data_IF_705910077773
#
_entry.id   IF_705910077773
#
_cell.length_a   1.000
_cell.length_b   1.000
_cell.length_c   1.000
_cell.angle_alpha   90.00
_cell.angle_beta   90.00
_cell.angle_gamma   90.00
#
_symmetry.space_group_name_H-M   'P 1'
#
loop_
_entity.id
_entity.type
_entity.pdbx_description
1 polymer ?
#
# COMPACT_ATOMS: atom_id res chain seq x y z
N UNK A 1 -13.35 -10.02 -3.02
CA UNK A 1 -12.30 -10.02 -2.08
C UNK A 1 -13.05 -8.93 -1.13
N UNK A 2 -13.28 -8.70 0.51
CA UNK A 2 -13.92 -8.13 1.33
C UNK A 2 -12.65 -6.71 1.24
N UNK A 3 -12.77 -5.85 1.94
CA UNK A 3 -12.08 -5.02 2.88
C UNK A 3 -11.14 -5.51 3.37
N UNK A 4 -11.74 -6.29 4.30
CA UNK A 4 -10.82 -7.06 5.20
C UNK A 4 -9.94 -8.35 4.62
N UNK A 5 -10.17 -8.89 3.89
CA UNK A 5 -9.65 -9.96 3.25
C UNK A 5 -8.26 -9.62 2.78
N UNK A 6 -8.29 -8.38 1.81
CA UNK A 6 -7.46 -7.40 1.53
C UNK A 6 -5.95 -7.15 2.23
N UNK A 7 -6.50 -6.47 3.31
CA UNK A 7 -5.53 -6.12 4.46
C UNK A 7 -5.18 -7.81 5.10
N UNK A 8 -5.98 -8.65 5.45
CA UNK A 8 -5.35 -9.85 5.79
C UNK A 8 -4.72 -10.59 5.31
N UNK A 9 -4.44 -10.57 4.19
CA UNK A 9 -3.65 -10.96 2.46
C UNK A 9 -2.22 -10.13 2.66
N UNK A 10 -1.92 -8.62 2.97
CA UNK A 10 -1.41 -7.64 3.33
C UNK A 10 -0.44 -8.54 4.46
N UNK A 11 -0.72 -8.86 5.62
CA UNK A 11 -0.49 -9.31 7.02
C UNK A 11 0.73 -10.81 6.96
N UNK A 12 -0.43 -11.30 5.68
CA UNK A 12 0.44 -13.05 5.30
C UNK A 12 1.31 -12.70 4.64
N UNK A 13 1.66 -11.59 3.36
CA UNK A 13 2.56 -11.27 3.00
C UNK A 13 4.16 -10.52 3.44
N UNK A 14 3.39 -9.83 4.35
CA UNK A 14 4.70 -8.51 5.02
C UNK A 14 4.31 -8.46 6.36
N UNK A 15 3.96 -9.91 7.13
CA UNK A 15 3.48 -9.69 8.82
C UNK A 15 4.38 -8.47 9.72
N UNK A 16 3.36 -8.13 10.54
CA UNK A 16 3.72 -6.75 11.78
C UNK A 16 5.34 -7.55 12.22
N UNK A 17 6.15 -6.66 11.83
CA UNK A 17 7.72 -7.26 12.56
C UNK A 17 7.37 -7.36 13.98
N UNK A 18 7.95 -7.60 14.88
CA UNK A 18 8.33 -7.49 16.39
C UNK A 18 9.00 -6.38 16.85
N UNK A 19 9.43 -6.78 17.82
CA UNK A 19 10.65 -5.56 18.32
C UNK A 19 11.54 -5.60 18.17
N UNK A 20 12.06 -6.31 17.19
CA UNK A 20 13.72 -6.70 16.82
C UNK A 20 13.46 -6.29 15.47
N UNK A 21 12.33 -6.62 14.99
CA UNK A 21 11.65 -6.17 13.25
C UNK A 21 12.97 -4.99 12.53
N UNK A 22 13.50 -5.15 11.48
CA UNK A 22 14.36 -4.82 10.69
C UNK A 22 13.36 -3.56 10.06
N UNK A 23 14.21 -2.20 9.85
CA UNK A 23 13.63 -1.40 8.88
C UNK A 23 13.28 -1.14 7.88
N UNK A 24 13.68 -2.63 6.84
CA UNK A 24 12.84 -2.78 5.77
C UNK A 24 11.78 -3.77 5.75
N UNK A 25 11.70 -4.49 7.10
CA UNK A 25 10.61 -5.43 7.50
C UNK A 25 9.28 -4.30 8.03
N UNK A 26 9.70 -3.28 8.58
CA UNK A 26 8.53 -2.27 9.12
C UNK A 26 8.15 -1.28 7.19
N UNK A 27 9.28 -0.84 6.67
CA UNK A 27 8.82 -1.02 5.06
C UNK A 27 7.51 -1.79 4.60
N UNK A 28 8.08 -3.27 4.91
CA UNK A 28 7.14 -4.01 3.70
C UNK A 28 6.09 -4.17 4.39
N UNK A 29 5.71 -4.34 5.79
CA UNK A 29 4.69 -4.16 6.36
C UNK A 29 3.42 -3.11 6.10
N UNK A 30 4.03 -1.64 6.01
CA UNK A 30 3.40 -0.74 6.15
C UNK A 30 3.30 -0.47 4.16
N UNK A 31 4.12 -0.78 3.17
CA UNK A 31 3.90 -0.61 1.62
C UNK A 31 3.00 -1.31 2.05
N UNK A 32 2.64 -2.48 2.36
CA UNK A 32 2.13 -3.61 1.95
C UNK A 32 0.43 -3.13 2.18
N UNK A 33 0.35 -3.22 3.47
CA UNK A 33 -0.52 -2.28 3.93
C UNK A 33 -1.28 -0.96 3.22
N UNK A 34 -0.28 -0.44 2.97
CA UNK A 34 -1.13 0.78 2.34
C UNK A 34 -1.75 0.25 0.76
N UNK A 35 -0.83 -0.76 -0.18
CA UNK A 35 -1.46 -1.00 -1.25
C UNK A 35 -2.91 -1.79 -1.28
N UNK A 36 -3.05 -2.84 -0.03
CA UNK A 36 -4.19 -3.12 -0.06
C UNK A 36 -5.15 -2.36 0.58
N UNK A 37 -5.42 -1.49 1.42
CA UNK A 37 -6.21 -0.23 1.93
C UNK A 37 -6.46 0.29 0.49
N UNK A 38 -5.79 0.42 -0.67
CA UNK A 38 -5.92 1.40 -1.43
C UNK A 38 -6.64 0.48 -2.57
N UNK A 39 -6.27 -0.93 -2.49
CA UNK A 39 -7.10 -2.04 -3.25
C UNK A 39 -8.78 -2.17 -3.16
N UNK A 40 -8.87 -2.31 -1.37
CA UNK A 40 -10.13 -2.28 -0.95
C UNK A 40 -10.86 -1.29 -1.23
N UNK A 41 -10.13 0.19 -1.43
CA UNK A 41 -10.54 1.62 -1.34
C UNK A 41 -11.63 1.50 -2.91
N UNK A 42 -10.47 0.60 -3.60
CA UNK A 42 -11.17 0.94 -5.00
C UNK A 42 -12.46 0.18 -5.29
N UNK A 43 -11.96 -1.60 -5.08
CA UNK A 43 -12.93 -1.77 -5.10
C UNK A 43 -14.22 -1.51 -4.13
N UNK A 44 -14.50 -0.81 -2.85
CA UNK A 44 -15.52 -0.63 -2.59
C UNK A 44 -16.06 0.84 -2.76
N UNK A 45 -15.58 1.39 -4.07
CA UNK A 45 -15.60 2.79 -4.76
C UNK A 45 -16.20 2.29 -6.35
N UNK A 46 -16.23 0.94 -6.43
CA UNK A 46 -16.54 0.82 -7.65
C UNK A 46 -17.72 -0.06 -8.12
N UNK A 47 -17.62 -0.48 -6.54
CA UNK A 47 -19.25 -1.93 -6.39
C UNK A 47 -20.13 -0.80 -6.02
N UNK A 48 -21.26 -1.20 -7.35
CA UNK A 48 -22.28 -0.31 -6.93
C UNK A 48 -23.53 -0.85 -5.73
N UNK A 49 -22.91 -0.53 -4.51
CA UNK A 49 -23.65 -0.43 -3.93
C UNK A 49 -24.81 0.67 -3.33
N UNK A 50 -26.32 0.70 -3.30
CA UNK A 50 -26.49 1.57 -2.87
C UNK A 50 -26.97 2.10 -1.18
N UNK A 51 -26.73 2.61 -0.75
CA UNK A 51 -26.88 3.19 0.43
C UNK A 51 -25.76 4.46 0.79
N UNK A 52 -26.04 5.45 1.78
CA UNK A 52 -25.25 6.37 1.69
C UNK A 52 -23.87 6.19 3.06
N UNK A 53 -24.58 5.09 4.20
CA UNK A 53 -23.22 4.97 4.72
C UNK A 53 -22.26 3.71 4.44
N UNK A 54 -21.08 4.49 4.03
CA UNK A 54 -19.76 3.62 3.59
C UNK A 54 -18.80 4.32 4.65
N UNK A 55 -18.78 4.00 6.02
CA UNK A 55 -17.60 4.53 7.00
C UNK A 55 -16.20 3.47 6.80
N UNK A 56 -16.34 2.40 6.13
CA UNK A 56 -15.07 2.14 5.63
C UNK A 56 -14.36 2.53 4.35
N UNK A 57 -14.80 3.56 3.59
CA UNK A 57 -13.98 4.40 2.73
C UNK A 57 -12.98 5.47 3.80
N UNK A 58 -13.49 5.85 4.55
CA UNK A 58 -12.74 6.46 5.53
C UNK A 58 -11.59 6.09 6.28
N UNK A 59 -11.91 4.94 7.15
CA UNK A 59 -10.75 3.93 7.56
C UNK A 59 -10.23 3.47 6.55
N UNK A 60 -9.88 3.19 5.64
CA UNK A 60 -9.14 2.66 3.76
C UNK A 60 -8.50 3.39 3.88
N UNK A 61 -9.08 5.04 3.49
CA UNK A 61 -8.27 6.39 3.00
C UNK A 61 -7.35 6.45 4.71
N UNK A 62 -7.45 5.99 6.04
CA UNK A 62 -6.59 6.71 6.56
C UNK A 62 -5.78 5.47 6.98
N UNK A 63 -5.84 4.00 6.89
CA UNK A 63 -4.91 3.32 6.62
C UNK A 63 -3.98 3.78 5.36
N UNK A 64 -4.43 3.35 4.22
CA UNK A 64 -3.57 4.16 3.30
C UNK A 64 -2.71 5.43 3.28
N UNK A 65 -3.27 6.31 3.93
CA UNK A 65 -2.28 7.50 3.82
C UNK A 65 -1.12 7.55 5.38
N UNK A 66 -1.86 6.63 6.01
CA UNK A 66 -0.79 6.76 7.36
C UNK A 66 0.59 5.78 7.02
N UNK A 67 0.39 4.64 6.40
CA UNK A 67 0.88 3.89 6.19
C UNK A 67 2.21 4.65 4.86
N UNK A 68 1.08 5.04 3.95
CA UNK A 68 2.49 5.84 2.81
C UNK A 68 3.41 6.46 3.95
N UNK A 69 2.70 7.11 4.75
CA UNK A 69 3.61 8.38 6.15
C UNK A 69 4.85 8.08 6.42
N UNK A 70 4.70 6.76 6.96
CA UNK A 70 5.08 5.74 7.64
C UNK A 70 6.24 5.47 6.78
N UNK A 71 6.31 5.02 5.80
CA UNK A 71 6.99 4.32 4.50
C UNK A 71 7.68 5.38 4.19
N UNK A 72 7.72 6.04 3.71
CA UNK A 72 8.25 7.81 3.75
C UNK A 72 9.62 8.10 4.84
N UNK A 73 8.64 8.33 6.09
CA UNK A 73 9.33 8.38 7.26
C UNK A 73 10.57 7.17 7.81
N UNK A 74 10.21 6.23 7.05
CA UNK A 74 11.20 5.09 6.85
C UNK A 74 12.43 5.03 5.75
N UNK A 75 11.80 5.57 4.46
CA UNK A 75 12.53 5.47 3.43
C UNK A 75 13.24 6.61 3.04
N UNK A 76 12.65 7.48 3.39
CA UNK A 76 13.22 9.37 2.54
C UNK A 76 14.46 9.76 3.65
N UNK A 77 15.14 10.12 2.90
CA UNK A 77 16.45 11.02 3.34
C UNK A 77 15.45 12.33 4.61
N UNK A 78 15.80 12.28 5.87
CA UNK A 78 15.43 13.30 7.21
C UNK A 78 15.24 15.01 6.74
N UNK A 79 16.40 15.13 5.74
CA UNK A 79 16.19 16.23 4.93
C UNK A 79 15.22 16.70 4.14
N UNK A 80 14.73 15.35 3.50
CA UNK A 80 13.35 15.91 2.18
C UNK A 80 12.23 15.39 3.02
N UNK A 81 12.33 14.56 4.36
CA UNK A 81 10.69 14.05 4.50
C UNK A 81 9.61 15.19 4.38
N UNK A 82 10.01 16.47 5.29
CA UNK A 82 8.44 17.44 4.97
C UNK A 82 8.11 17.67 3.37
N UNK A 83 8.94 18.26 2.75
CA UNK A 83 8.77 18.06 1.16
C UNK A 83 7.86 16.94 0.52
N UNK A 84 8.59 15.44 0.89
CA UNK A 84 7.98 13.73 0.78
C UNK A 84 6.03 14.10 1.31
N UNK A 85 6.24 14.33 2.44
CA UNK A 85 5.15 14.41 3.19
C UNK A 85 4.00 15.12 2.56
N UNK A 86 4.43 16.55 2.26
CA UNK A 86 3.50 17.83 1.58
C UNK A 86 3.24 17.11 0.31
N UNK A 87 4.22 16.38 -0.62
CA UNK A 87 4.17 16.10 -2.16
C UNK A 87 3.31 14.89 -2.07
N UNK A 88 2.85 14.11 -0.80
CA UNK A 88 2.10 13.15 -0.98
C UNK A 88 0.81 13.08 -0.16
N UNK A 89 0.60 14.74 0.36
CA UNK A 89 -0.80 14.63 0.54
C UNK A 89 -2.08 14.84 -0.92
N UNK A 90 -3.24 14.84 -0.03
CA UNK A 90 -4.46 15.21 -1.33
C UNK A 90 -3.91 16.59 -1.85
N UNK A 91 -3.72 17.40 -0.69
CA UNK A 91 -3.56 18.91 -1.03
C UNK A 91 -2.25 19.45 -1.56
N UNK A 92 -1.14 18.58 -1.53
CA UNK A 92 -0.09 18.99 -2.34
C UNK A 92 0.28 19.16 -4.00
N UNK A 93 -0.98 19.01 -4.26
CA UNK A 93 -0.99 18.92 -5.84
C UNK A 93 0.15 18.10 -6.59
N UNK A 94 -0.63 17.18 -6.76
CA UNK A 94 -0.49 15.91 -8.26
C UNK A 94 0.99 15.42 -8.35
N UNK A 95 1.80 14.40 -7.64
CA UNK A 95 1.98 13.64 -8.44
C UNK A 95 0.29 13.07 -8.82
N UNK A 96 0.11 12.64 -10.45
CA UNK A 96 -0.95 11.92 -10.95
C UNK A 96 -1.31 10.74 -10.28
N UNK A 97 -1.40 10.91 -9.38
CA UNK A 97 -1.84 9.13 -8.41
C UNK A 97 -0.39 8.85 -8.06
N UNK A 98 0.59 8.98 -8.48
CA UNK A 98 1.92 8.49 -8.53
C UNK A 98 2.29 7.81 -7.05
N UNK A 99 1.42 8.20 -5.50
CA UNK A 99 1.83 7.39 -4.36
C UNK A 99 1.31 6.29 -4.37
N UNK A 100 0.62 5.34 -4.85
CA UNK A 100 0.17 3.90 -5.78
C UNK A 100 1.91 3.10 -6.13
N UNK A 101 2.36 4.05 -6.98
CA UNK A 101 3.17 3.63 -7.99
C UNK A 101 4.54 3.61 -7.15
N UNK A 102 4.70 4.55 -6.56
CA UNK A 102 5.82 4.86 -4.97
C UNK A 102 5.88 3.42 -4.55
N UNK A 103 4.67 3.17 -3.66
CA UNK A 103 4.67 2.05 -2.89
C UNK A 103 4.40 0.51 -3.30
N UNK A 104 4.23 0.42 -5.02
CA UNK A 104 4.94 -0.29 -5.89
C UNK A 104 6.11 -0.85 -5.85
N UNK A 105 6.78 0.23 -6.07
CA UNK A 105 8.20 0.31 -6.54
C UNK A 105 9.17 -0.03 -5.49
N UNK A 106 8.58 0.97 -4.18
CA UNK A 106 8.95 0.19 -2.54
C UNK A 106 8.67 -1.39 -2.30
N UNK A 107 7.81 -1.88 -2.72
CA UNK A 107 7.42 -3.12 -3.11
C UNK A 107 8.21 -4.19 -3.52
N UNK A 108 8.52 -4.18 -4.54
CA UNK A 108 9.12 -4.74 -5.97
C UNK A 108 10.75 -4.62 -5.57
N UNK A 109 11.45 -3.32 -4.91
CA UNK A 109 12.52 -3.60 -4.47
C UNK A 109 12.59 -4.24 -3.21
N UNK A 110 11.52 -4.09 -2.14
CA UNK A 110 11.51 -5.26 -1.42
C UNK A 110 11.52 -6.75 -1.14
N UNK A 111 11.42 -6.92 -2.51
CA UNK A 111 11.17 -8.44 -2.86
C UNK A 111 9.77 -8.79 -2.66
N UNK A 112 8.67 -8.36 -2.40
CA UNK A 112 7.27 -8.35 -2.27
C UNK A 112 6.74 -8.03 -3.73
N UNK A 113 6.45 -9.01 -4.85
CA UNK A 113 5.68 -8.68 -5.90
C UNK A 113 3.60 -7.66 -5.85
N UNK A 114 3.60 -6.52 -5.86
CA UNK A 114 2.85 -5.92 -5.45
C UNK A 114 1.26 -6.81 -6.45
N UNK A 115 1.69 -7.24 -7.43
CA UNK A 115 0.36 -8.50 -7.87
C UNK A 115 -0.04 -9.44 -7.21
N UNK A 116 0.78 -9.57 -6.32
CA UNK A 116 0.64 -10.63 -4.98
C UNK A 116 -0.59 -10.00 -3.99
N UNK A 117 -0.59 -8.40 -4.16
CA UNK A 117 -2.13 -7.95 -2.91
C UNK A 117 -2.92 -7.16 -3.96
N UNK A 118 -2.82 -6.73 -5.18
CA UNK A 118 -3.90 -5.95 -6.37
C UNK A 118 -3.88 -7.06 -7.62
N UNK A 119 -4.70 -7.50 -7.49
CA UNK A 119 -5.16 -8.40 -8.99
C UNK A 119 -4.95 -7.07 -10.42
N UNK A 120 -5.12 -6.05 -10.24
CA UNK A 120 -5.16 -5.32 -11.15
C UNK A 120 -3.70 -4.98 -11.91
N UNK A 121 -2.70 -5.35 -10.97
CA UNK A 121 -1.74 -5.44 -11.40
C UNK A 121 -1.05 -6.58 -12.50
N UNK A 122 -0.10 -6.71 -13.44
CA UNK A 122 0.35 -7.51 -14.00
C UNK A 122 1.77 -8.40 -13.30
N UNK A 123 1.82 -9.47 -12.41
CA UNK A 123 3.18 -10.10 -11.93
C UNK A 123 4.46 -9.64 -12.76
N UNK A 124 4.01 -9.90 -13.70
CA UNK A 124 5.42 -9.93 -14.93
C UNK A 124 5.84 -8.66 -15.23
N UNK A 125 5.18 -7.43 -14.60
CA UNK A 125 5.89 -6.12 -14.50
C UNK A 125 6.65 -5.44 -13.55
N UNK A 126 7.10 -6.56 -12.36
CA UNK A 126 7.51 -6.57 -11.52
C UNK A 126 9.17 -7.33 -11.51
N UNK A 127 10.01 -6.82 -10.80
CA UNK A 127 11.10 -7.49 -10.58
C UNK A 127 11.34 -8.71 -9.31
N UNK A 128 10.18 -8.39 -8.48
CA UNK A 128 10.25 -9.52 -7.49
C UNK A 128 9.35 -10.78 -7.60
N UNK A 129 9.95 -11.70 -7.19
CA UNK A 129 8.95 -12.93 -7.47
C UNK A 129 7.78 -12.97 -6.63
N UNK A 130 6.61 -13.22 -7.93
CA UNK A 130 5.03 -13.41 -7.66
C UNK A 130 5.09 -14.73 -6.70
N UNK A 131 4.11 -14.80 -5.75
CA UNK A 131 3.87 -16.22 -4.94
C UNK A 131 2.92 -16.96 -5.92
N UNK A 132 2.14 -16.47 -6.94
CA UNK A 132 1.57 -17.01 -8.22
C UNK A 132 2.02 -17.98 -9.09
N UNK A 133 3.12 -17.44 -9.76
CA UNK A 133 3.93 -17.68 -10.75
C UNK A 133 4.36 -19.53 -10.89
N UNK A 134 4.40 -20.05 -9.41
CA UNK A 134 4.27 -21.60 -9.51
C UNK A 134 3.21 -21.65 -10.25
N UNK A 135 3.38 -22.01 -11.55
CA UNK A 135 2.65 -23.12 -12.11
C UNK A 135 3.00 -24.02 -13.14
#
# INVERSE_FOLDING_TARGET
MTPIDFLNRAHEIAPTPDENGTRDDWKRCFAAQALAAFAAFYQVTHEVKTGDDRPEIGYLALIGHTSVSAVLGLDAPADQLPTLLWEYTPEGGALNGEWEQYICYVLDRLGINPADLDERYDARHFTSPSRTAVA
#
